data_IF_961249180364
#
_entry.id   IF_961249180364
#
_cell.length_a   1.000
_cell.length_b   1.000
_cell.length_c   1.000
_cell.angle_alpha   90.00
_cell.angle_beta   90.00
_cell.angle_gamma   90.00
#
_symmetry.space_group_name_H-M   'P 1'
#
loop_
_entity.id
_entity.type
_entity.pdbx_description
1 polymer ?
#
# COMPACT_ATOMS: atom_id res chain seq x y z
N UNK A 1 4.45 -67.94 -33.10
CA UNK A 1 3.46 -66.90 -32.75
C UNK A 1 4.10 -65.65 -32.58
N UNK A 2 4.47 -64.90 -33.51
CA UNK A 2 5.38 -63.89 -33.92
C UNK A 2 4.44 -62.23 -32.81
N UNK A 3 5.16 -62.30 -31.89
CA UNK A 3 4.80 -60.77 -31.00
C UNK A 3 4.96 -59.98 -31.57
N UNK A 4 3.94 -59.12 -32.01
CA UNK A 4 4.18 -57.67 -32.66
C UNK A 4 4.82 -56.57 -31.58
N UNK A 5 6.11 -55.86 -31.51
CA UNK A 5 6.27 -54.64 -30.59
C UNK A 5 5.70 -53.62 -30.95
N UNK A 6 4.90 -52.15 -30.25
CA UNK A 6 4.20 -51.52 -30.96
C UNK A 6 5.64 -50.15 -30.72
N UNK A 7 5.43 -49.66 -31.79
CA UNK A 7 6.75 -48.60 -32.31
C UNK A 7 6.52 -47.50 -31.40
N UNK A 8 7.85 -46.71 -30.79
CA UNK A 8 7.72 -45.66 -30.19
C UNK A 8 7.50 -44.35 -30.35
N UNK A 9 6.90 -43.96 -29.44
CA UNK A 9 5.93 -42.69 -29.74
C UNK A 9 7.54 -41.74 -29.40
N UNK A 10 7.58 -40.37 -30.62
CA UNK A 10 8.86 -39.51 -30.36
C UNK A 10 8.51 -38.46 -29.33
N UNK A 11 9.12 -37.97 -28.64
CA UNK A 11 9.54 -36.90 -27.49
C UNK A 11 8.69 -35.49 -28.25
N UNK A 12 7.37 -35.26 -27.88
CA UNK A 12 7.10 -34.13 -28.26
C UNK A 12 7.32 -32.97 -27.28
N UNK A 13 8.56 -32.40 -28.23
CA UNK A 13 8.68 -31.31 -27.10
C UNK A 13 8.29 -29.91 -27.57
N UNK A 14 6.91 -28.77 -26.80
CA UNK A 14 6.95 -27.90 -27.23
C UNK A 14 6.35 -27.33 -25.65
N UNK A 15 6.62 -25.90 -25.59
CA UNK A 15 6.09 -25.26 -24.45
C UNK A 15 4.96 -25.47 -24.30
N UNK A 16 5.05 -25.47 -22.50
CA UNK A 16 4.01 -25.68 -21.98
C UNK A 16 2.98 -24.64 -21.71
N UNK A 17 2.67 -23.52 -22.43
CA UNK A 17 1.97 -22.42 -22.63
C UNK A 17 0.38 -22.54 -22.34
N UNK A 18 -0.38 -22.30 -21.41
CA UNK A 18 -1.75 -22.00 -21.93
C UNK A 18 -3.13 -22.60 -21.75
N UNK A 19 -2.82 -23.69 -21.84
CA UNK A 19 -4.14 -24.41 -21.99
C UNK A 19 -5.18 -24.72 -20.40
N UNK A 20 -5.91 -23.92 -20.15
CA UNK A 20 -7.05 -23.61 -18.43
C UNK A 20 -7.79 -24.57 -18.21
N UNK A 21 -7.68 -25.30 -19.25
CA UNK A 21 -9.21 -26.86 -19.61
C UNK A 21 -7.87 -28.24 -19.09
N UNK A 22 -6.62 -27.87 -18.37
CA UNK A 22 -6.19 -29.30 -18.48
C UNK A 22 -6.60 -29.63 -17.51
N UNK A 23 -7.26 -29.40 -16.01
CA UNK A 23 -7.62 -29.81 -14.77
C UNK A 23 -8.88 -30.22 -14.88
N UNK A 24 -9.89 -30.44 -15.29
CA UNK A 24 -10.93 -31.23 -16.01
C UNK A 24 -10.70 -32.92 -15.75
N UNK A 25 -10.44 -33.59 -15.01
CA UNK A 25 -10.72 -34.49 -14.65
C UNK A 25 -12.23 -35.10 -15.34
N UNK A 26 -12.59 -36.47 -16.24
CA UNK A 26 -14.21 -36.65 -16.13
C UNK A 26 -14.27 -37.18 -14.67
N UNK A 27 -16.15 -36.85 -14.62
CA UNK A 27 -16.73 -37.53 -13.38
C UNK A 27 -16.89 -38.83 -13.62
N UNK A 28 -16.32 -39.45 -12.18
CA UNK A 28 -15.98 -41.07 -12.65
C UNK A 28 -17.41 -41.77 -12.54
N UNK A 29 -17.50 -42.86 -13.52
CA UNK A 29 -18.84 -43.68 -13.74
C UNK A 29 -19.30 -44.38 -12.07
N UNK A 30 -20.56 -44.58 -12.07
CA UNK A 30 -20.90 -45.38 -10.82
C UNK A 30 -20.41 -46.61 -10.97
N UNK A 31 -19.45 -47.08 -9.83
CA UNK A 31 -19.00 -48.44 -9.35
C UNK A 31 -17.71 -48.87 -10.36
N UNK A 32 -16.88 -47.59 -10.04
CA UNK A 32 -14.94 -48.26 -10.29
C UNK A 32 -14.51 -47.33 -9.14
N UNK A 33 -14.06 -48.56 -8.83
CA UNK A 33 -12.94 -47.84 -7.36
C UNK A 33 -12.16 -46.65 -8.00
N UNK A 34 -12.09 -45.78 -7.17
CA UNK A 34 -11.54 -44.82 -7.30
C UNK A 34 -10.47 -44.92 -7.21
N UNK A 35 -9.38 -44.19 -8.26
CA UNK A 35 -7.98 -44.76 -8.53
C UNK A 35 -7.27 -44.15 -7.13
N UNK A 36 -6.52 -44.29 -6.40
CA UNK A 36 -5.75 -43.47 -5.48
C UNK A 36 -5.43 -42.10 -5.95
N UNK A 37 -5.91 -41.16 -5.47
CA UNK A 37 -5.73 -39.53 -5.60
C UNK A 37 -4.28 -39.70 -5.29
N UNK A 38 -3.05 -39.39 -6.41
CA UNK A 38 -1.77 -39.33 -5.93
C UNK A 38 -2.50 -37.63 -5.48
N UNK A 39 -2.21 -37.41 -4.14
CA UNK A 39 -2.08 -36.23 -3.69
C UNK A 39 -0.49 -35.91 -3.99
N UNK A 40 -0.32 -34.68 -4.42
CA UNK A 40 0.69 -34.21 -5.32
C UNK A 40 1.84 -33.66 -4.27
N UNK A 41 2.62 -34.93 -3.41
CA UNK A 41 3.48 -34.62 -2.42
C UNK A 41 4.43 -34.98 -3.36
N UNK A 42 4.97 -33.79 -4.18
CA UNK A 42 6.11 -33.68 -4.88
C UNK A 42 6.58 -32.49 -5.52
N UNK A 43 5.56 -31.73 -5.93
CA UNK A 43 5.38 -30.61 -6.85
C UNK A 43 6.47 -30.07 -5.97
N UNK A 44 7.98 -29.22 -6.94
CA UNK A 44 8.92 -28.59 -5.61
C UNK A 44 7.85 -27.16 -5.33
N UNK A 45 8.43 -26.83 -4.19
CA UNK A 45 7.68 -25.00 -3.82
C UNK A 45 7.68 -24.80 -4.93
N UNK A 46 7.05 -24.29 -5.40
CA UNK A 46 7.35 -23.02 -6.77
C UNK A 46 7.95 -21.76 -6.24
N UNK A 47 8.85 -21.68 -7.17
CA UNK A 47 9.88 -20.59 -6.94
C UNK A 47 9.67 -19.00 -6.62
N UNK A 48 9.96 -18.43 -5.07
CA UNK A 48 9.60 -17.42 -4.72
C UNK A 48 9.19 -16.34 -5.75
N UNK A 49 8.24 -15.42 -5.51
CA UNK A 49 8.12 -13.94 -7.09
C UNK A 49 9.24 -13.53 -6.79
N UNK A 50 9.54 -12.93 -7.55
CA UNK A 50 10.91 -11.99 -7.72
C UNK A 50 10.38 -10.86 -6.85
N UNK A 51 11.19 -10.49 -6.32
CA UNK A 51 11.34 -9.47 -4.92
C UNK A 51 11.80 -8.53 -5.94
N UNK A 52 10.21 -7.65 -5.98
CA UNK A 52 10.70 -6.12 -6.39
C UNK A 52 11.58 -5.60 -5.41
N UNK A 53 12.68 -4.31 -5.99
CA UNK A 53 13.28 -3.65 -5.09
C UNK A 53 14.07 -2.41 -5.60
N UNK A 54 13.37 -1.81 -5.72
CA UNK A 54 13.28 -0.09 -6.41
C UNK A 54 13.11 1.25 -5.49
N UNK A 55 13.93 1.30 -4.76
CA UNK A 55 14.07 2.15 -3.72
C UNK A 55 13.53 3.53 -4.64
N UNK A 56 14.27 3.88 -5.43
CA UNK A 56 13.49 5.34 -6.37
C UNK A 56 12.34 5.67 -6.92
N UNK A 57 11.82 4.37 -7.25
CA UNK A 57 10.36 4.80 -7.39
C UNK A 57 9.43 4.63 -6.47
N UNK A 58 10.02 3.84 -5.35
CA UNK A 58 9.03 3.37 -4.07
C UNK A 58 9.23 5.23 -3.55
N UNK A 59 10.04 5.73 -3.27
CA UNK A 59 10.04 6.92 -2.40
C UNK A 59 9.06 7.86 -3.38
N UNK A 60 9.21 7.82 -4.48
CA UNK A 60 8.42 8.83 -5.63
C UNK A 60 7.64 8.60 -5.26
N UNK A 61 6.54 7.15 -5.23
CA UNK A 61 5.34 6.77 -5.23
C UNK A 61 4.81 7.22 -3.50
N UNK A 62 5.71 7.14 -2.84
CA UNK A 62 5.13 7.87 -1.58
C UNK A 62 5.26 8.91 -1.13
N UNK A 63 6.00 9.78 -2.12
CA UNK A 63 6.23 11.15 -1.84
C UNK A 63 4.81 11.79 -2.87
N UNK A 64 4.42 11.35 -3.85
CA UNK A 64 3.00 11.96 -4.55
C UNK A 64 2.20 11.30 -4.15
N UNK A 65 1.76 9.89 -2.80
CA UNK A 65 0.64 9.79 -1.88
C UNK A 65 0.74 10.58 -0.81
N UNK A 66 1.70 11.00 -0.12
CA UNK A 66 1.95 11.84 0.65
C UNK A 66 1.34 13.34 0.73
N UNK A 67 1.78 13.69 -0.89
CA UNK A 67 1.12 15.19 -1.19
C UNK A 67 -0.28 14.98 -0.91
N UNK A 68 -0.52 13.97 -1.94
CA UNK A 68 -1.99 14.17 -2.63
C UNK A 68 -3.20 13.96 -1.18
N UNK A 69 -2.56 12.55 -0.26
CA UNK A 69 -3.71 12.40 1.19
C UNK A 69 -3.14 13.55 2.40
N UNK A 70 -2.22 14.47 1.93
CA UNK A 70 -1.73 15.42 3.17
C UNK A 70 -2.88 16.37 2.82
N UNK A 71 -2.79 16.91 1.29
CA UNK A 71 -3.57 18.10 0.46
C UNK A 71 -5.17 17.94 1.19
N UNK A 72 -5.63 16.45 0.91
CA UNK A 72 -6.95 15.72 1.24
C UNK A 72 -7.40 16.07 2.57
N UNK A 73 -6.41 16.01 3.50
CA UNK A 73 -6.61 15.66 4.52
C UNK A 73 -6.91 17.21 5.33
N UNK A 74 -5.93 18.11 4.70
CA UNK A 74 -6.38 19.53 5.06
C UNK A 74 -7.18 20.39 4.83
N UNK A 75 -7.87 20.06 3.31
CA UNK A 75 -8.95 20.59 2.97
C UNK A 75 -10.34 19.85 3.97
N UNK A 76 -10.59 18.72 3.89
CA UNK A 76 -11.14 18.20 5.39
C UNK A 76 -11.30 18.79 6.37
N UNK A 77 -10.16 19.18 7.05
CA UNK A 77 -10.36 20.15 8.18
C UNK A 77 -10.39 21.20 7.90
N UNK A 78 -10.31 22.12 7.04
CA UNK A 78 -10.63 23.12 6.50
C UNK A 78 -12.00 23.32 6.06
N UNK A 79 -12.83 22.31 5.96
CA UNK A 79 -13.83 22.53 5.24
C UNK A 79 -14.96 22.03 6.23
N UNK A 80 -14.73 20.92 7.33
CA UNK A 80 -15.13 20.84 8.75
C UNK A 80 -15.04 21.45 9.47
N UNK A 81 -14.02 21.80 10.32
CA UNK A 81 -13.56 22.80 11.04
C UNK A 81 -13.16 21.86 11.97
N UNK A 82 -13.26 20.79 12.14
CA UNK A 82 -13.04 19.61 12.91
C UNK A 82 -12.00 18.40 12.49
N UNK A 83 -10.47 19.23 13.41
CA UNK A 83 -9.63 17.44 13.04
C UNK A 83 -10.60 16.34 13.55
N UNK A 84 -10.15 14.99 12.27
CA UNK A 84 -10.29 13.78 12.27
C UNK A 84 -9.25 13.18 12.33
N UNK A 85 -9.01 12.98 14.33
CA UNK A 85 -7.31 12.39 14.47
C UNK A 85 -7.27 10.66 13.92
N UNK A 86 -8.59 9.89 13.60
CA UNK A 86 -8.63 8.77 12.86
C UNK A 86 -8.17 8.68 11.48
N UNK A 87 -8.11 9.73 10.94
CA UNK A 87 -8.00 10.10 9.39
C UNK A 87 -6.22 10.00 9.15
N UNK A 88 -5.64 10.56 10.50
CA UNK A 88 -3.71 10.16 10.44
C UNK A 88 -3.61 9.11 9.92
N UNK A 89 -4.19 7.99 10.52
CA UNK A 89 -4.20 6.55 10.44
C UNK A 89 -4.13 6.13 8.80
N UNK A 90 -5.39 6.37 8.45
CA UNK A 90 -5.55 6.26 6.86
C UNK A 90 -4.38 6.70 5.77
N UNK A 91 -3.78 8.38 6.20
CA UNK A 91 -3.06 9.14 5.31
C UNK A 91 -1.62 8.01 5.80
N UNK A 92 -1.40 7.29 6.75
CA UNK A 92 0.27 6.92 7.33
C UNK A 92 -0.04 5.65 6.44
N UNK A 93 -1.26 4.94 6.55
CA UNK A 93 -1.17 3.67 6.02
C UNK A 93 -1.40 3.80 4.38
N UNK A 94 -1.92 5.13 3.45
CA UNK A 94 -2.08 4.68 1.71
C UNK A 94 -0.72 5.70 1.50
N UNK A 95 0.44 6.54 2.17
CA UNK A 95 1.63 6.67 2.78
C UNK A 95 3.08 5.64 2.07
N UNK A 96 2.50 4.35 3.30
CA UNK A 96 3.30 3.45 3.42
C UNK A 96 2.48 2.29 2.39
N UNK A 97 1.08 2.11 1.93
CA UNK A 97 1.37 0.78 1.08
C UNK A 97 1.85 1.38 -0.39
N UNK A 98 1.51 2.78 -1.12
CA UNK A 98 2.50 3.33 -1.84
C UNK A 98 3.91 3.04 -2.06
N UNK A 99 4.76 3.25 -0.88
CA UNK A 99 6.09 3.29 -0.68
C UNK A 99 6.30 1.24 -1.18
N UNK A 100 5.61 0.49 -0.29
CA UNK A 100 5.97 -0.95 -0.14
C UNK A 100 5.47 -1.47 -1.57
N UNK A 101 4.02 -0.92 -2.33
CA UNK A 101 4.13 -1.87 -2.93
C UNK A 101 4.74 -1.17 -4.09
N UNK A 102 5.06 -0.22 -4.59
CA UNK A 102 5.82 0.44 -5.74
C UNK A 102 7.51 0.14 -5.37
N UNK A 103 8.04 0.19 -4.29
CA UNK A 103 9.32 -0.33 -4.44
C UNK A 103 9.31 -1.72 -3.76
N UNK A 104 8.82 -2.29 -2.83
CA UNK A 104 9.08 -3.36 -2.72
C UNK A 104 10.36 -4.01 -1.43
N UNK A 105 10.82 -4.52 -1.26
CA UNK A 105 11.58 -5.43 -0.24
C UNK A 105 12.63 -4.53 0.66
N UNK A 106 12.80 -3.08 -0.82
CA UNK A 106 13.99 -2.42 0.52
C UNK A 106 13.42 -1.93 2.03
N UNK A 107 14.57 -2.21 2.91
CA UNK A 107 14.70 -1.95 4.12
C UNK A 107 14.02 0.26 4.42
N UNK A 108 14.89 0.69 3.53
CA UNK A 108 14.18 2.18 3.60
C UNK A 108 13.21 2.59 3.55
N UNK A 109 12.45 1.91 2.89
CA UNK A 109 11.18 2.45 2.33
C UNK A 109 10.04 2.48 3.35
N UNK A 110 10.52 1.68 4.72
CA UNK A 110 9.26 1.82 5.73
C UNK A 110 9.52 2.96 6.44
N UNK A 111 10.58 3.16 6.80
CA UNK A 111 11.29 4.57 7.73
C UNK A 111 11.05 5.34 6.82
N UNK A 112 11.62 6.01 5.59
CA UNK A 112 11.29 7.08 4.74
C UNK A 112 9.52 7.34 4.65
N UNK A 113 8.63 5.90 4.66
CA UNK A 113 7.46 6.14 4.65
C UNK A 113 6.67 6.62 6.08
N UNK A 114 7.40 5.95 6.81
CA UNK A 114 6.93 6.68 8.52
C UNK A 114 7.15 8.16 8.60
N UNK A 115 8.42 8.83 7.81
CA UNK A 115 8.48 10.20 7.63
C UNK A 115 7.81 11.14 7.36
N UNK A 116 7.66 10.30 5.87
CA UNK A 116 6.81 11.30 5.08
C UNK A 116 5.51 11.26 5.36
N UNK A 117 4.58 10.30 6.21
CA UNK A 117 3.14 9.92 6.88
C UNK A 117 3.75 11.23 7.67
N UNK A 118 4.57 11.10 8.82
CA UNK A 118 4.43 12.38 9.94
C UNK A 118 4.39 13.66 9.13
N UNK A 119 5.12 14.14 8.14
CA UNK A 119 4.95 15.18 7.53
C UNK A 119 4.00 15.38 7.18
N UNK A 120 3.73 14.27 6.07
CA UNK A 120 1.84 14.65 5.28
C UNK A 120 0.63 15.09 6.48
N UNK A 121 0.77 14.02 7.34
CA UNK A 121 -0.29 14.52 8.61
C UNK A 121 -0.01 16.07 8.97
N UNK A 122 0.96 16.46 9.57
CA UNK A 122 1.31 17.67 9.93
C UNK A 122 1.03 19.13 9.19
N UNK A 123 1.53 18.82 7.65
CA UNK A 123 1.50 19.35 7.02
C UNK A 123 0.20 19.47 6.58
N UNK A 124 -0.97 18.45 6.49
CA UNK A 124 -2.40 18.49 6.30
C UNK A 124 -2.83 19.76 7.27
N UNK A 125 -2.97 19.02 8.69
CA UNK A 125 -3.23 20.43 9.58
C UNK A 125 -3.02 21.54 9.72
N UNK A 126 -1.42 21.89 8.89
CA UNK A 126 -1.22 23.22 8.94
C UNK A 126 -1.51 23.94 7.65
N UNK A 127 -2.44 22.93 6.46
CA UNK A 127 -3.23 23.49 5.59
C UNK A 127 -4.85 23.51 6.11
N UNK A 128 -5.15 22.95 6.86
CA UNK A 128 -6.63 22.93 7.55
C UNK A 128 -6.57 24.32 8.32
N UNK A 129 -5.77 24.36 9.16
CA UNK A 129 -5.53 25.53 10.38
C UNK A 129 -5.26 26.73 9.42
N UNK A 130 -4.79 26.83 8.40
CA UNK A 130 -4.64 28.20 7.51
C UNK A 130 -5.97 28.16 6.81
N UNK A 131 -6.76 27.55 6.27
CA UNK A 131 -8.04 27.57 5.71
C UNK A 131 -8.82 28.20 6.95
N UNK A 132 -8.82 27.98 7.64
CA UNK A 132 -9.49 28.13 9.32
C UNK A 132 -9.77 29.31 9.36
N UNK A 133 -8.44 29.95 9.49
CA UNK A 133 -8.00 31.45 9.82
C UNK A 133 -8.25 32.07 8.66
N UNK A 134 -7.98 31.98 7.61
CA UNK A 134 -8.55 32.59 6.32
C UNK A 134 -10.17 33.02 6.56
N UNK A 135 -10.77 31.63 6.60
CA UNK A 135 -12.17 32.23 6.51
C UNK A 135 -12.95 32.88 8.02
N UNK A 136 -11.96 33.14 9.16
CA UNK A 136 -12.25 33.52 10.07
C UNK A 136 -12.29 35.08 10.17
N UNK A 137 -11.49 35.82 9.15
CA UNK A 137 -10.53 36.50 9.07
C UNK A 137 -10.95 37.40 7.82
N UNK A 138 -12.17 37.15 6.70
CA UNK A 138 -11.96 37.05 5.67
C UNK A 138 -11.01 37.60 4.83
N UNK A 139 -10.09 36.50 5.29
CA UNK A 139 -8.31 36.79 4.11
C UNK A 139 -7.81 35.65 3.05
N UNK A 140 -7.03 35.85 2.48
CA UNK A 140 -7.04 35.08 1.59
C UNK A 140 -6.07 33.59 1.93
N UNK A 141 -6.36 32.69 1.73
CA UNK A 141 -5.63 31.37 2.02
C UNK A 141 -4.48 31.52 2.02
N UNK A 142 -3.73 32.19 0.68
CA UNK A 142 -1.98 32.25 -0.06
C UNK A 142 -1.63 33.51 1.26
N UNK A 143 -2.14 33.96 1.92
CA UNK A 143 -1.31 34.88 2.96
C UNK A 143 -1.42 35.03 4.31
N UNK A 144 -2.19 33.58 4.60
CA UNK A 144 -2.11 32.72 5.93
C UNK A 144 -1.14 31.82 5.68
N UNK A 145 -1.29 31.19 4.78
CA UNK A 145 -0.26 30.24 4.86
C UNK A 145 1.06 30.15 4.19
N UNK A 146 1.30 31.68 3.69
CA UNK A 146 2.81 31.63 3.37
C UNK A 146 3.57 32.81 3.68
N UNK A 147 2.55 34.06 4.28
CA UNK A 147 2.83 35.33 4.73
C UNK A 147 2.57 35.58 6.48
N UNK A 148 1.63 34.20 6.78
CA UNK A 148 1.78 34.12 8.29
C UNK A 148 1.61 32.89 8.84
N UNK A 149 2.38 31.86 8.62
CA UNK A 149 2.24 30.45 9.04
C UNK A 149 2.71 30.59 10.43
N UNK A 150 3.63 31.36 11.07
CA UNK A 150 4.00 31.67 12.56
C UNK A 150 2.61 31.61 13.39
N UNK A 151 1.64 32.51 12.70
CA UNK A 151 0.01 32.28 13.32
C UNK A 151 -0.49 30.90 13.00
N UNK A 152 -0.25 30.02 11.77
CA UNK A 152 -1.23 29.14 11.87
C UNK A 152 -0.13 27.95 12.77
N UNK A 153 0.82 27.94 13.09
CA UNK A 153 1.87 27.08 13.83
C UNK A 153 1.27 27.52 15.57
N UNK A 154 1.21 28.58 15.80
CA UNK A 154 0.70 29.44 16.58
C UNK A 154 -0.48 28.43 16.71
N UNK A 155 -1.81 28.79 16.41
CA UNK A 155 -3.10 28.08 16.48
C UNK A 155 -2.60 26.99 16.39
N UNK A 156 -2.57 25.87 15.94
CA UNK A 156 -1.46 24.63 15.56
C UNK A 156 -1.32 23.87 17.28
N UNK A 157 -0.37 24.88 17.62
CA UNK A 157 0.34 24.65 19.06
C UNK A 157 -0.70 24.25 20.20
N UNK A 158 -1.73 25.71 19.85
CA UNK A 158 -2.80 25.75 21.10
C UNK A 158 -4.11 24.88 21.03
N UNK A 159 -4.15 24.35 19.87
CA UNK A 159 -5.06 22.94 19.80
C UNK A 159 -4.94 22.13 19.69
N UNK A 160 -3.17 21.51 19.73
CA UNK A 160 -2.43 20.10 19.77
C UNK A 160 -2.70 19.81 21.60
N UNK A 161 -3.31 18.75 21.03
CA UNK A 161 -3.98 18.16 22.41
C UNK A 161 -2.66 16.87 22.29
N UNK A 162 -2.51 16.07 23.20
CA UNK A 162 -1.59 15.19 23.93
C UNK A 162 -2.12 13.61 22.63
N UNK A 163 -2.94 14.02 22.26
CA UNK A 163 -3.82 12.55 20.99
C UNK A 163 -3.54 12.78 19.70
N UNK A 164 -3.15 13.96 19.58
CA UNK A 164 -2.59 14.77 18.56
C UNK A 164 -1.00 13.92 17.96
N UNK A 165 -0.07 13.91 18.96
CA UNK A 165 0.92 13.34 19.35
C UNK A 165 1.11 11.47 18.79
N UNK A 166 0.10 11.20 19.69
CA UNK A 166 -0.62 9.59 19.50
C UNK A 166 -1.20 9.20 18.46
N UNK A 167 -1.54 10.26 17.33
CA UNK A 167 -2.08 10.13 16.07
C UNK A 167 -0.85 10.11 15.30
N UNK A 168 -0.10 11.05 15.45
CA UNK A 168 1.23 10.64 14.68
C UNK A 168 2.10 9.68 14.69
N UNK A 169 2.48 9.15 16.35
CA UNK A 169 2.80 7.87 16.59
C UNK A 169 2.11 6.83 15.35
N UNK A 170 0.89 6.41 15.55
CA UNK A 170 0.19 5.86 14.71
C UNK A 170 0.00 6.25 13.08
N UNK A 171 -0.13 7.09 12.58
CA UNK A 171 0.12 7.35 11.28
C UNK A 171 1.46 6.74 10.82
N UNK A 172 2.86 7.38 11.25
CA UNK A 172 4.35 6.57 11.56
C UNK A 172 4.17 5.08 10.83
N UNK A 173 3.65 4.41 12.17
CA UNK A 173 3.60 2.83 12.80
C UNK A 173 2.52 2.73 11.49
N UNK A 174 1.56 3.11 10.72
CA UNK A 174 0.51 2.64 9.77
C UNK A 174 1.11 2.69 8.58
N UNK A 175 2.43 3.47 8.07
CA UNK A 175 2.80 3.74 7.18
C UNK A 175 4.13 2.29 6.76
N UNK A 176 4.96 2.59 8.40
CA UNK A 176 6.00 1.39 8.16
C UNK A 176 5.57 0.53 7.84
N UNK A 177 4.11 0.05 8.72
CA UNK A 177 3.48 -1.31 8.78
C UNK A 177 2.79 -1.39 7.70
N UNK A 178 2.48 -0.85 6.73
CA UNK A 178 1.31 -0.88 5.71
C UNK A 178 2.95 -0.83 4.38
N UNK A 179 3.64 -0.24 4.38
CA UNK A 179 4.82 -0.25 3.35
C UNK A 179 5.61 -1.81 3.95
N UNK A 180 5.90 -2.85 4.84
CA UNK A 180 6.41 -3.93 4.91
C UNK A 180 5.78 -5.19 4.54
N UNK A 181 4.20 -5.31 4.79
CA UNK A 181 2.90 -5.62 4.30
C UNK A 181 3.08 -5.56 2.82
N UNK A 182 2.73 -4.25 2.07
CA UNK A 182 2.77 -4.32 0.82
C UNK A 182 3.80 -4.39 -0.33
N UNK A 183 5.04 -4.78 0.45
CA UNK A 183 5.93 -4.77 -0.05
C UNK A 183 6.58 -6.20 -1.20
N UNK A 184 5.31 -7.29 -0.71
CA UNK A 184 5.37 -8.68 -1.66
C UNK A 184 6.52 -9.54 -0.79
#
# INVERSE_FOLDING_TARGET
MSQSTPPPQPPQSGPVDGNPYAGQTPAPAPGTPYPPQQAAFGAPPAPPAPARNNLVLGLVAAVVAAVVVGALYGLIIGATKHEIGWAAVGVGFVVGLAAGKVGGRNPVLPVVGAILALGSVYLGQLVGEAMIIADHFDVSFNEVFFDHLDVVQKVWKEDADPLTFVFFAIAAFAAFSGSKKAAG
#
